data_IF_129103986565
#
_entry.id   IF_129103986565
#
_cell.length_a   1.000
_cell.length_b   1.000
_cell.length_c   1.000
_cell.angle_alpha   90.00
_cell.angle_beta   90.00
_cell.angle_gamma   90.00
#
_symmetry.space_group_name_H-M   'P 1'
#
loop_
_entity.id
_entity.type
_entity.pdbx_description
1 polymer ?
#
# COMPACT_ATOMS: atom_id res chain seq x y z
N UNK A 1 -20.26 10.04 -5.85
CA UNK A 1 -19.07 8.78 -5.88
C UNK A 1 -18.21 9.57 -6.77
N UNK A 2 -17.54 10.08 -6.24
CA UNK A 2 -15.90 9.92 -7.38
C UNK A 2 -14.76 8.85 -7.36
N UNK A 3 -14.17 8.81 -8.50
CA UNK A 3 -13.32 7.27 -8.04
C UNK A 3 -11.94 8.35 -7.53
N UNK A 4 -11.34 7.08 -6.52
CA UNK A 4 -9.92 8.08 -6.46
C UNK A 4 -8.68 7.86 -7.68
N UNK A 5 -9.28 6.86 -8.51
CA UNK A 5 -8.37 6.43 -9.56
C UNK A 5 -8.97 7.41 -10.77
N UNK A 6 -9.31 8.46 -10.71
CA UNK A 6 -9.41 9.33 -11.76
C UNK A 6 -7.94 9.47 -12.74
N UNK A 7 -8.01 9.01 -14.27
CA UNK A 7 -6.99 9.26 -14.07
C UNK A 7 -6.43 10.65 -14.48
N UNK A 8 -6.63 11.58 -14.05
CA UNK A 8 -6.26 12.73 -13.44
C UNK A 8 -4.70 13.15 -12.96
N UNK A 9 -4.44 11.82 -12.16
CA UNK A 9 -3.21 11.84 -11.62
C UNK A 9 -2.20 11.28 -12.06
N UNK A 10 -2.10 11.15 -13.69
CA UNK A 10 -1.10 10.49 -14.51
C UNK A 10 -0.53 11.78 -14.71
N UNK A 11 0.05 13.07 -13.82
CA UNK A 11 1.22 13.90 -14.74
C UNK A 11 1.98 13.26 -15.43
N UNK A 12 1.81 13.25 -16.18
CA UNK A 12 2.81 13.22 -17.42
C UNK A 12 3.29 14.34 -17.33
N UNK A 13 4.85 14.24 -16.59
CA UNK A 13 5.18 15.19 -16.14
C UNK A 13 6.43 16.09 -17.76
N UNK A 14 5.53 16.26 -18.18
CA UNK A 14 5.68 17.12 -19.61
C UNK A 14 6.24 18.90 -19.45
N UNK A 15 7.02 18.70 -18.45
CA UNK A 15 7.37 20.13 -18.13
C UNK A 15 8.78 20.04 -18.83
N UNK A 16 8.26 21.50 -19.44
CA UNK A 16 9.35 22.39 -20.51
C UNK A 16 10.35 22.58 -19.98
N UNK A 17 10.99 21.98 -20.81
CA UNK A 17 12.85 22.41 -21.34
C UNK A 17 13.40 23.23 -20.23
N UNK A 18 13.69 22.94 -19.09
CA UNK A 18 14.95 23.42 -18.40
C UNK A 18 16.36 22.28 -18.45
N UNK A 19 16.90 22.20 -19.95
CA UNK A 19 18.45 21.58 -19.85
C UNK A 19 18.58 21.17 -18.44
N UNK A 20 18.63 19.77 -18.29
CA UNK A 20 19.31 19.50 -17.04
C UNK A 20 20.21 18.75 -17.75
N UNK A 21 21.66 18.84 -17.29
CA UNK A 21 22.52 17.88 -17.94
C UNK A 21 22.45 16.58 -17.61
N UNK A 22 21.98 15.87 -19.15
CA UNK A 22 22.07 14.38 -19.19
C UNK A 22 23.69 13.87 -18.00
N UNK A 23 22.97 13.01 -16.74
CA UNK A 23 24.26 12.53 -16.06
C UNK A 23 24.44 12.16 -14.72
N UNK A 24 23.11 12.47 -14.30
CA UNK A 24 23.33 12.23 -12.58
C UNK A 24 21.20 11.96 -12.03
N UNK A 25 21.12 11.07 -12.28
CA UNK A 25 19.93 10.54 -11.48
C UNK A 25 20.22 10.84 -9.64
N UNK A 26 19.87 11.95 -9.21
CA UNK A 26 20.00 12.09 -7.91
C UNK A 26 19.14 11.36 -7.16
N UNK A 27 19.39 10.41 -7.44
CA UNK A 27 19.10 9.48 -5.88
C UNK A 27 19.46 9.93 -4.45
N UNK A 28 18.45 10.30 -3.59
CA UNK A 28 19.20 10.93 -2.28
C UNK A 28 19.86 9.85 -2.10
N UNK A 29 21.35 9.83 -1.61
CA UNK A 29 22.68 9.49 -1.31
C UNK A 29 22.38 8.97 0.29
N UNK A 30 20.93 9.20 1.21
CA UNK A 30 20.64 8.75 2.42
C UNK A 30 20.45 6.88 2.14
N UNK A 31 21.44 6.66 3.01
CA UNK A 31 22.08 5.22 3.36
C UNK A 31 20.66 4.79 3.40
N UNK A 32 20.66 3.53 2.14
CA UNK A 32 19.02 2.72 2.07
C UNK A 32 19.02 1.59 3.56
N UNK A 33 20.19 1.23 3.99
CA UNK A 33 20.01 0.68 5.40
C UNK A 33 19.16 1.47 6.19
N UNK A 34 18.93 2.63 6.69
CA UNK A 34 18.14 3.55 7.32
C UNK A 34 17.36 3.57 7.14
N UNK A 35 16.53 3.12 5.83
CA UNK A 35 15.26 3.00 5.66
C UNK A 35 14.85 1.65 5.34
N UNK A 36 15.23 0.43 6.17
CA UNK A 36 14.93 -0.78 6.53
C UNK A 36 13.70 -0.86 6.95
N UNK A 37 12.78 -1.26 6.33
CA UNK A 37 11.33 -1.78 6.20
C UNK A 37 11.38 -3.25 7.58
N UNK A 38 12.19 -3.82 7.91
CA UNK A 38 12.32 -4.72 8.53
C UNK A 38 12.41 -4.06 9.80
N UNK A 39 13.42 -2.69 10.55
CA UNK A 39 13.63 -1.94 11.49
C UNK A 39 11.86 -1.38 11.72
N UNK A 40 11.01 -0.65 10.65
CA UNK A 40 9.94 -0.45 11.12
C UNK A 40 9.26 -1.23 11.64
N UNK A 41 9.14 -2.13 10.96
CA UNK A 41 7.92 -3.24 11.34
C UNK A 41 8.35 -3.32 12.86
N UNK A 42 9.47 -3.94 13.44
CA UNK A 42 10.17 -4.37 14.55
C UNK A 42 9.31 -3.71 16.00
N UNK A 43 9.73 -1.83 15.21
CA UNK A 43 9.38 -0.94 16.21
C UNK A 43 7.29 -0.60 16.24
N UNK A 44 6.99 -1.09 15.17
CA UNK A 44 5.29 -0.61 15.18
C UNK A 44 4.47 -1.41 14.71
N UNK A 45 4.81 -2.68 15.02
CA UNK A 45 4.24 -3.66 14.41
C UNK A 45 4.18 -5.09 15.35
N UNK A 46 3.29 -6.39 15.48
CA UNK A 46 2.68 -7.02 16.40
C UNK A 46 3.95 -8.50 16.02
N UNK A 47 3.78 -8.58 14.84
CA UNK A 47 4.11 -9.69 13.86
C UNK A 47 5.96 -9.96 13.69
N UNK A 48 6.30 -8.84 14.72
CA UNK A 48 8.42 -8.84 15.07
C UNK A 48 8.77 -9.11 13.40
N UNK A 49 9.27 -10.19 12.94
CA UNK A 49 10.14 -10.39 12.01
C UNK A 49 9.59 -11.26 11.01
N UNK A 50 8.42 -11.91 11.32
CA UNK A 50 7.53 -12.98 10.80
C UNK A 50 6.91 -11.76 9.36
N UNK A 51 7.38 -11.12 8.18
CA UNK A 51 6.72 -10.50 7.36
C UNK A 51 6.88 -11.29 5.95
N UNK A 52 5.67 -12.08 5.98
CA UNK A 52 6.14 -13.13 4.77
C UNK A 52 4.34 -12.70 4.14
N UNK A 53 4.22 -13.22 3.11
CA UNK A 53 3.04 -13.83 2.21
C UNK A 53 2.00 -15.06 3.59
N UNK A 54 1.25 -14.10 4.07
CA UNK A 54 0.37 -14.98 4.36
C UNK A 54 -0.97 -15.12 3.67
N UNK A 55 -1.22 -17.03 3.76
CA UNK A 55 -2.28 -17.41 3.04
C UNK A 55 -3.34 -17.67 3.82
N UNK A 56 -3.78 -17.40 5.33
CA UNK A 56 -4.66 -17.29 6.23
C UNK A 56 -4.78 -15.95 6.44
N UNK A 57 -5.73 -15.53 6.65
CA UNK A 57 -6.70 -13.96 7.05
C UNK A 57 -5.74 -14.11 8.85
N UNK A 58 -5.13 -12.63 8.72
CA UNK A 58 -5.20 -12.00 10.04
C UNK A 58 -5.98 -11.69 10.80
N UNK A 59 -6.02 -12.17 12.33
CA UNK A 59 -7.13 -12.04 13.36
C UNK A 59 -6.73 -10.99 14.52
N UNK A 60 -5.74 -10.16 14.01
CA UNK A 60 -5.12 -8.68 14.68
C UNK A 60 -4.68 -7.83 13.76
N UNK A 61 -4.58 -6.94 13.97
CA UNK A 61 -4.48 -5.50 13.01
C UNK A 61 -2.61 -5.45 13.04
N UNK A 62 -2.62 -5.08 12.19
CA UNK A 62 -0.89 -5.09 11.92
C UNK A 62 -0.17 -4.36 12.71
N UNK A 63 -0.74 -2.82 13.26
CA UNK A 63 0.00 -2.04 13.96
C UNK A 63 -0.41 -2.16 15.18
N UNK A 64 0.50 -1.89 15.94
CA UNK A 64 0.08 -1.77 17.82
C UNK A 64 -0.68 -0.63 18.45
N UNK A 65 -0.70 0.27 17.12
CA UNK A 65 -1.46 1.91 17.88
C UNK A 65 -2.92 2.13 17.60
N UNK A 66 -3.66 1.00 17.43
CA UNK A 66 -5.14 0.94 16.88
C UNK A 66 -5.85 0.94 18.15
N UNK A 67 -6.44 2.04 18.56
CA UNK A 67 -7.51 1.67 19.58
C UNK A 67 -9.11 1.35 19.19
N UNK A 68 -9.37 2.08 18.27
CA UNK A 68 -10.95 2.16 17.74
C UNK A 68 -11.27 1.03 17.08
N UNK A 69 -12.14 0.44 17.70
CA UNK A 69 -12.94 -0.76 17.55
C UNK A 69 -13.22 -0.94 15.82
N UNK A 70 -13.72 0.26 15.05
CA UNK A 70 -14.58 0.04 14.04
C UNK A 70 -13.22 -0.07 13.13
N UNK A 71 -12.15 0.52 13.37
CA UNK A 71 -10.89 0.87 12.20
C UNK A 71 -10.35 -0.85 12.37
N UNK A 72 -10.39 -1.28 14.11
CA UNK A 72 -9.78 -2.84 13.46
C UNK A 72 -10.13 -4.07 13.21
N UNK A 73 -12.26 -3.44 13.06
CA UNK A 73 -12.76 -4.57 12.23
C UNK A 73 -12.16 -4.14 10.95
N UNK A 74 -12.49 -3.15 10.14
CA UNK A 74 -12.00 -2.45 8.92
C UNK A 74 -10.79 -3.24 8.40
N UNK A 75 -9.62 -2.98 9.18
CA UNK A 75 -8.27 -3.76 8.53
C UNK A 75 -8.84 -5.04 8.41
N UNK A 76 -9.36 -5.78 9.53
CA UNK A 76 -9.12 -6.97 9.47
C UNK A 76 -9.96 -7.94 8.15
N UNK A 77 -11.26 -6.87 8.08
CA UNK A 77 -12.19 -6.92 6.48
C UNK A 77 -11.60 -6.62 5.57
N UNK A 78 -10.90 -6.14 5.32
CA UNK A 78 -9.68 -5.30 4.03
C UNK A 78 -8.18 -6.56 3.91
N UNK A 79 -8.21 -7.08 5.00
CA UNK A 79 -7.02 -7.90 4.96
C UNK A 79 -7.88 -9.46 4.00
N UNK A 80 -8.76 -9.89 4.73
CA UNK A 80 -9.69 -11.02 3.96
C UNK A 80 -9.67 -10.85 3.09
N UNK A 81 -10.62 -9.14 2.05
CA UNK A 81 -10.92 -8.64 0.67
C UNK A 81 -9.58 -8.73 -0.13
N UNK A 82 -8.49 -8.26 0.57
CA UNK A 82 -7.19 -8.59 -0.46
C UNK A 82 -6.85 -9.98 -0.34
N UNK A 83 -7.05 -10.45 0.68
CA UNK A 83 -6.63 -12.15 0.39
C UNK A 83 -7.47 -12.49 -0.31
N UNK A 84 -8.74 -12.75 -0.58
CA UNK A 84 -9.33 -13.43 -1.32
C UNK A 84 -9.10 -12.84 -2.87
N UNK A 85 -9.32 -11.85 -3.27
CA UNK A 85 -8.85 -11.15 -4.36
C UNK A 85 -7.14 -11.70 -4.95
N UNK A 86 -6.36 -11.95 -4.16
CA UNK A 86 -5.06 -12.51 -4.86
C UNK A 86 -4.68 -13.91 -4.87
N UNK A 87 -6.01 -14.76 -4.51
CA UNK A 87 -5.95 -15.71 -4.78
C UNK A 87 -7.11 -16.11 -5.48
N UNK A 88 -7.72 -15.25 -5.90
CA UNK A 88 -9.03 -15.25 -7.44
C UNK A 88 -8.59 -16.11 -8.61
N UNK A 89 -8.58 -16.91 -9.18
CA UNK A 89 -8.17 -17.26 -10.65
C UNK A 89 -8.61 -16.88 -11.68
N UNK A 90 -10.09 -15.73 -11.28
CA UNK A 90 -10.96 -15.25 -12.20
C UNK A 90 -10.18 -13.51 -11.93
N UNK A 91 -9.58 -12.76 -13.03
CA UNK A 91 -9.20 -11.55 -13.06
C UNK A 91 -10.21 -10.52 -13.80
N UNK A 92 -10.93 -9.92 -13.58
CA UNK A 92 -11.44 -8.76 -14.13
C UNK A 92 -11.27 -7.43 -14.09
N UNK A 93 -10.63 -6.85 -15.23
CA UNK A 93 -10.17 -5.70 -14.60
C UNK A 93 -10.92 -4.58 -14.42
N UNK A 94 -12.44 -4.65 -14.35
CA UNK A 94 -13.27 -3.50 -13.79
C UNK A 94 -13.65 -3.59 -12.44
N UNK A 95 -13.73 -5.02 -12.14
CA UNK A 95 -13.82 -5.38 -10.41
C UNK A 95 -12.32 -5.31 -9.69
N UNK A 96 -11.08 -5.52 -10.63
CA UNK A 96 -10.22 -5.39 -9.59
C UNK A 96 -9.41 -3.81 -9.65
N UNK A 97 -10.16 -3.08 -10.61
CA UNK A 97 -9.70 -1.47 -10.32
C UNK A 97 -10.83 -1.19 -9.07
N UNK A 98 -12.09 -1.75 -9.16
CA UNK A 98 -13.44 -1.15 -8.12
C UNK A 98 -12.45 -1.37 -6.64
N UNK A 99 -12.04 -2.41 -6.47
CA UNK A 99 -11.42 -3.36 -5.47
C UNK A 99 -10.35 -2.31 -4.86
N UNK A 100 -9.31 -1.78 -5.87
CA UNK A 100 -7.96 -1.11 -5.39
C UNK A 100 -8.72 0.37 -4.96
N UNK A 101 -9.89 1.35 -5.90
CA UNK A 101 -10.42 1.69 -5.20
C UNK A 101 -10.85 1.82 -4.17
N UNK A 102 -11.43 0.85 -3.54
CA UNK A 102 -12.60 0.94 -2.41
C UNK A 102 -11.21 0.99 -1.49
N UNK A 103 -10.18 -0.19 -1.27
CA UNK A 103 -9.21 -0.53 -0.51
C UNK A 103 -8.61 0.97 -0.10
N UNK A 104 -8.07 1.95 -1.16
CA UNK A 104 -7.34 3.44 -1.00
C UNK A 104 -8.34 3.74 -0.70
N UNK A 105 -9.50 4.49 -0.56
CA UNK A 105 -10.82 5.09 -0.18
C UNK A 105 -10.40 5.04 1.53
N UNK A 106 -10.43 3.72 1.83
CA UNK A 106 -11.11 2.81 3.41
C UNK A 106 -9.65 3.21 4.06
N UNK A 107 -8.40 3.85 3.39
CA UNK A 107 -7.34 4.43 3.79
C UNK A 107 -6.88 5.65 4.04
N UNK A 108 -7.75 6.65 3.22
CA UNK A 108 -8.15 8.09 3.19
C UNK A 108 -8.70 8.51 4.49
#
# INVERSE_FOLDING_TARGET
WQEPHNEQHIIEISRATNVIPSGQHLFPSHNIETLSFIKYIQENTRFGTKWDRFLIPIQEPFTNNISNQQHIQLALSLFKLILRFVNTSEHDIKRDRALADYIVQMGL
#
